data_IF_898862602566
#
_entry.id   IF_898862602566
#
_cell.length_a   1.000
_cell.length_b   1.000
_cell.length_c   1.000
_cell.angle_alpha   90.00
_cell.angle_beta   90.00
_cell.angle_gamma   90.00
#
_symmetry.space_group_name_H-M   'P 1'
#
loop_
_entity.id
_entity.type
_entity.pdbx_description
1 polymer ?
#
# COMPACT_ATOMS: atom_id res chain seq x y z
N UNK A 1 -39.60 4.33 19.87
CA UNK A 1 -39.91 3.20 19.42
C UNK A 1 -38.47 2.25 19.92
N UNK A 2 -38.39 1.04 19.70
CA UNK A 2 -37.57 0.12 20.05
C UNK A 2 -36.53 -0.36 18.73
N UNK A 3 -35.74 -1.49 18.99
CA UNK A 3 -34.69 -1.97 18.14
C UNK A 3 -35.59 -3.32 17.03
N UNK A 4 -36.71 -3.46 17.95
CA UNK A 4 -37.64 -4.04 16.90
C UNK A 4 -38.62 -3.94 16.54
N UNK A 5 -38.69 -2.61 16.53
CA UNK A 5 -39.58 -1.84 15.55
C UNK A 5 -39.25 -1.06 14.54
N UNK A 6 -37.30 -0.71 15.00
CA UNK A 6 -36.60 -0.29 13.44
C UNK A 6 -36.72 -1.27 12.15
N UNK A 7 -36.25 -2.73 13.00
CA UNK A 7 -36.10 -4.01 12.32
C UNK A 7 -37.40 -4.36 11.43
N UNK A 8 -38.62 -3.69 11.64
CA UNK A 8 -40.14 -4.00 10.88
C UNK A 8 -40.03 -2.99 10.17
N UNK A 9 -39.58 -1.96 10.48
CA UNK A 9 -39.30 -1.22 9.32
C UNK A 9 -38.49 -1.10 8.13
N UNK A 10 -37.86 -2.36 8.10
CA UNK A 10 -36.98 -2.59 7.44
C UNK A 10 -35.30 -1.99 7.26
N UNK A 11 -34.92 -1.76 8.85
CA UNK A 11 -33.62 -1.44 8.72
C UNK A 11 -32.91 -2.05 8.98
N UNK A 12 -31.79 -2.53 8.57
CA UNK A 12 -31.12 -3.47 8.55
C UNK A 12 -30.21 -3.64 9.96
N UNK A 13 -29.71 -4.36 10.59
CA UNK A 13 -28.78 -4.71 11.53
C UNK A 13 -27.52 -3.90 11.39
N UNK A 14 -26.86 -3.64 12.77
CA UNK A 14 -25.45 -3.37 12.29
C UNK A 14 -25.47 -1.66 12.55
N UNK A 15 -24.98 -1.08 12.11
CA UNK A 15 -24.91 0.89 12.20
C UNK A 15 -25.96 1.54 11.49
N UNK A 16 -26.62 0.80 10.69
CA UNK A 16 -27.65 1.46 10.40
C UNK A 16 -28.93 1.38 12.05
N UNK A 17 -29.34 0.59 12.41
CA UNK A 17 -29.93 0.76 14.03
C UNK A 17 -29.84 1.83 14.66
N UNK A 18 -28.20 1.96 15.23
CA UNK A 18 -27.68 3.01 15.50
C UNK A 18 -27.93 4.57 14.96
N UNK A 19 -27.35 4.70 13.70
CA UNK A 19 -28.13 5.95 13.14
C UNK A 19 -29.57 6.38 13.05
N UNK A 20 -30.30 5.12 12.97
CA UNK A 20 -31.95 5.33 13.40
C UNK A 20 -32.08 5.77 14.43
N UNK A 21 -31.56 5.10 15.53
CA UNK A 21 -32.08 5.61 17.07
C UNK A 21 -32.06 6.88 16.69
N UNK A 22 -30.51 7.37 16.37
CA UNK A 22 -29.70 8.97 16.35
C UNK A 22 -30.90 9.84 15.26
N UNK A 23 -31.50 9.64 14.68
CA UNK A 23 -32.22 9.83 13.51
C UNK A 23 -33.57 9.99 14.72
N UNK A 24 -34.04 8.83 14.80
CA UNK A 24 -35.29 8.97 15.84
C UNK A 24 -35.73 9.88 16.75
N UNK A 25 -34.23 10.07 17.30
CA UNK A 25 -33.96 11.06 18.80
C UNK A 25 -34.20 12.16 18.28
N UNK A 26 -33.48 12.78 17.37
CA UNK A 26 -33.88 13.81 16.43
C UNK A 26 -35.02 14.54 16.43
N UNK A 27 -35.75 13.62 15.55
CA UNK A 27 -37.20 14.03 15.09
C UNK A 27 -38.02 14.52 16.30
N UNK A 28 -37.61 13.14 17.53
CA UNK A 28 -38.51 12.93 19.10
C UNK A 28 -38.71 14.68 19.04
N UNK A 29 -37.36 15.13 19.46
CA UNK A 29 -36.54 16.26 20.22
C UNK A 29 -37.48 17.63 18.73
N UNK A 30 -37.74 17.66 17.57
CA UNK A 30 -38.35 18.60 16.91
C UNK A 30 -39.56 18.35 17.17
N UNK A 31 -40.39 17.62 17.74
CA UNK A 31 -41.66 17.66 18.02
C UNK A 31 -42.65 16.62 17.34
N UNK A 32 -41.77 15.57 16.36
CA UNK A 32 -42.68 14.96 15.87
C UNK A 32 -43.41 13.77 16.82
N UNK A 33 -44.32 13.23 16.67
CA UNK A 33 -45.10 12.02 17.02
C UNK A 33 -44.79 10.58 16.42
N UNK A 34 -45.16 9.87 17.18
CA UNK A 34 -44.29 8.44 16.93
C UNK A 34 -44.78 8.02 15.71
N UNK A 35 -46.14 8.89 14.66
CA UNK A 35 -46.32 7.89 13.72
C UNK A 35 -45.92 8.97 12.65
N UNK A 36 -45.18 9.63 12.62
CA UNK A 36 -44.59 10.97 11.78
C UNK A 36 -42.95 10.00 12.06
N UNK A 37 -42.47 10.33 12.76
CA UNK A 37 -40.65 9.07 13.29
C UNK A 37 -41.35 8.02 12.39
N UNK A 38 -42.16 7.21 12.38
CA UNK A 38 -42.20 5.66 11.84
C UNK A 38 -42.36 5.94 10.30
N UNK A 39 -43.37 7.20 9.67
CA UNK A 39 -43.06 7.28 8.25
C UNK A 39 -42.28 7.78 7.66
N UNK A 40 -40.90 8.75 8.36
CA UNK A 40 -39.76 9.60 7.77
C UNK A 40 -38.76 7.90 7.58
N UNK A 41 -38.62 7.25 8.43
CA UNK A 41 -37.83 6.53 8.48
C UNK A 41 -38.13 5.17 7.67
N UNK A 42 -39.55 5.08 7.21
CA UNK A 42 -39.97 4.25 6.06
C UNK A 42 -39.98 4.62 5.16
N UNK A 43 -39.96 6.19 4.88
CA UNK A 43 -39.40 6.66 3.25
C UNK A 43 -38.35 6.20 3.06
N UNK A 44 -37.67 6.80 4.05
CA UNK A 44 -35.89 6.80 3.70
C UNK A 44 -35.33 5.08 3.70
N UNK A 45 -36.20 4.11 3.97
CA UNK A 45 -36.27 2.46 3.89
C UNK A 45 -36.52 2.41 2.58
N UNK A 46 -37.41 3.08 1.99
CA UNK A 46 -38.36 2.35 0.51
C UNK A 46 -37.83 3.12 -0.61
N UNK A 47 -37.37 3.87 -0.11
CA UNK A 47 -36.57 4.88 -1.39
C UNK A 47 -35.01 5.76 -0.61
N UNK A 48 -34.04 5.11 -0.44
CA UNK A 48 -32.67 5.79 0.04
C UNK A 48 -32.44 6.99 -0.87
N UNK A 49 -32.21 6.87 -1.70
CA UNK A 49 -31.75 7.65 -3.02
C UNK A 49 -31.70 8.83 -2.95
N UNK A 50 -33.45 8.99 -3.10
CA UNK A 50 -33.81 10.61 -2.08
C UNK A 50 -33.44 10.95 -1.10
N UNK A 51 -33.03 10.88 -0.88
CA UNK A 51 -33.23 11.29 0.18
C UNK A 51 -31.50 11.75 0.57
N UNK A 52 -30.62 11.34 0.00
CA UNK A 52 -28.75 11.70 -0.19
C UNK A 52 -28.60 13.09 -0.29
N UNK A 53 -29.39 14.15 -0.66
CA UNK A 53 -29.17 15.55 -0.82
C UNK A 53 -30.03 16.07 0.61
N UNK A 54 -30.40 15.45 1.45
CA UNK A 54 -31.15 16.12 2.80
C UNK A 54 -29.96 15.73 4.01
N UNK A 55 -29.28 17.10 4.53
CA UNK A 55 -28.14 16.52 5.19
C UNK A 55 -28.96 15.87 6.96
N UNK A 56 -30.32 15.59 6.89
CA UNK A 56 -30.63 14.76 8.14
C UNK A 56 -30.87 13.31 8.14
N UNK A 57 -31.18 13.67 6.73
CA UNK A 57 -31.50 11.62 6.85
C UNK A 57 -30.57 11.52 5.46
N UNK A 58 -29.90 11.77 4.93
CA UNK A 58 -28.62 11.24 4.03
C UNK A 58 -27.95 10.15 5.12
N UNK A 59 -27.71 10.91 6.57
CA UNK A 59 -26.74 9.78 6.90
C UNK A 59 -26.95 8.20 6.98
N UNK A 60 -28.63 8.33 7.60
CA UNK A 60 -29.49 6.51 7.33
C UNK A 60 -29.92 6.18 6.36
N UNK A 61 -30.10 7.02 5.60
CA UNK A 61 -30.08 7.12 3.83
C UNK A 61 -28.88 5.62 3.11
N UNK A 62 -27.99 6.90 3.09
CA UNK A 62 -26.85 5.73 3.17
C UNK A 62 -26.25 4.50 3.65
N UNK A 63 -26.08 4.70 4.64
CA UNK A 63 -26.52 3.33 5.77
C UNK A 63 -27.58 2.47 5.36
N UNK A 64 -28.78 2.58 4.69
CA UNK A 64 -29.35 1.43 4.49
C UNK A 64 -29.00 0.90 3.00
N UNK A 65 -28.73 1.98 1.76
CA UNK A 65 -29.03 1.24 0.90
C UNK A 65 -27.75 0.55 0.46
N UNK A 66 -28.34 -0.41 -0.22
CA UNK A 66 -28.17 -1.68 -1.09
C UNK A 66 -28.59 -1.91 -2.62
N UNK A 67 -27.81 -1.35 -3.57
CA UNK A 67 -28.17 -1.43 -4.38
C UNK A 67 -27.66 -3.00 -5.12
N UNK A 68 -28.50 -3.66 -6.07
CA UNK A 68 -28.13 -5.08 -6.31
C UNK A 68 -26.46 -4.78 -7.37
N UNK A 69 -25.80 -5.48 -7.43
CA UNK A 69 -24.56 -5.39 -8.25
C UNK A 69 -24.86 -5.22 -9.79
N UNK A 70 -24.76 -4.38 -10.70
CA UNK A 70 -25.01 -4.60 -11.79
C UNK A 70 -23.29 -3.93 -12.41
N UNK A 71 -22.47 -4.82 -12.64
CA UNK A 71 -21.50 -4.08 -13.64
C UNK A 71 -21.46 -3.27 -14.34
N UNK A 72 -19.94 -2.85 -14.64
CA UNK A 72 -20.05 -2.06 -16.12
C UNK A 72 -20.88 -2.64 -17.23
N UNK A 73 -21.65 -2.27 -18.32
CA UNK A 73 -21.64 -2.33 -19.50
C UNK A 73 -20.65 -2.63 -20.33
N UNK A 74 -19.25 -1.56 -20.29
CA UNK A 74 -18.24 -1.49 -20.77
C UNK A 74 -17.32 -1.23 -19.75
N UNK A 75 -15.99 -1.87 -19.66
CA UNK A 75 -15.28 -2.12 -18.85
C UNK A 75 -14.64 -0.54 -19.14
N UNK A 76 -14.11 -0.07 -17.35
CA UNK A 76 -13.49 0.81 -17.73
C UNK A 76 -11.88 1.48 -18.45
N UNK A 77 -11.61 2.59 -19.51
CA UNK A 77 -10.71 2.20 -20.21
C UNK A 77 -8.87 2.09 -18.81
N UNK A 78 -8.32 1.04 -19.74
CA UNK A 78 -7.23 0.74 -18.89
C UNK A 78 -6.14 0.31 -20.37
N UNK A 79 -4.70 -0.02 -19.93
CA UNK A 79 -3.65 -0.16 -20.47
C UNK A 79 -2.69 -0.75 -19.67
N UNK A 80 -2.12 -2.03 -20.41
CA UNK A 80 -1.02 -2.80 -19.90
C UNK A 80 0.09 -2.63 -20.30
N UNK A 81 1.11 -2.34 -19.32
CA UNK A 81 2.59 -2.35 -19.57
C UNK A 81 3.23 -3.67 -19.51
N UNK A 82 4.04 -4.25 -20.64
CA UNK A 82 5.00 -5.86 -20.24
C UNK A 82 4.07 -6.56 -21.17
N UNK A 83 4.23 -8.02 -21.64
CA UNK A 83 4.22 -8.77 -22.36
C UNK A 83 3.56 -9.99 -21.39
N UNK A 84 3.17 -11.02 -21.91
CA UNK A 84 3.67 -12.41 -20.73
C UNK A 84 3.17 -12.24 -19.39
N UNK A 85 2.68 -11.35 -18.98
CA UNK A 85 2.30 -11.44 -17.75
C UNK A 85 1.29 -12.67 -17.54
N UNK A 86 0.75 -12.72 -16.10
CA UNK A 86 -0.04 -14.04 -16.01
C UNK A 86 -1.20 -13.82 -16.21
N UNK A 87 -2.20 -14.87 -16.76
CA UNK A 87 -3.43 -14.49 -17.62
C UNK A 87 -4.46 -14.00 -15.98
N UNK A 88 -4.46 -14.64 -14.92
CA UNK A 88 -5.09 -14.40 -14.04
C UNK A 88 -4.96 -13.10 -13.24
N UNK A 89 -3.83 -12.65 -13.35
CA UNK A 89 -3.16 -11.08 -13.13
C UNK A 89 -3.76 -9.90 -13.94
N UNK A 90 -3.94 -10.37 -14.72
CA UNK A 90 -4.79 -9.79 -16.25
C UNK A 90 -6.88 -9.83 -16.17
N UNK A 91 -6.93 -10.74 -15.70
CA UNK A 91 -7.85 -11.30 -15.28
C UNK A 91 -8.89 -10.18 -14.01
N UNK A 92 -7.77 -10.43 -12.78
CA UNK A 92 -7.88 -9.14 -12.01
C UNK A 92 -7.83 -7.56 -12.17
N UNK A 93 -7.35 -7.14 -13.05
CA UNK A 93 -7.48 -5.83 -13.24
C UNK A 93 -8.98 -5.25 -14.06
N UNK A 94 -9.25 -6.53 -15.03
CA UNK A 94 -10.00 -6.38 -15.80
C UNK A 94 -10.97 -6.77 -15.08
N UNK A 95 -11.65 -7.23 -13.75
CA UNK A 95 -12.80 -7.54 -12.85
C UNK A 95 -12.67 -6.34 -11.96
N UNK A 96 -11.49 -5.58 -11.95
CA UNK A 96 -11.65 -4.19 -10.80
C UNK A 96 -12.10 -3.44 -12.08
N UNK A 97 -11.84 -3.28 -13.59
CA UNK A 97 -12.43 -2.37 -13.91
C UNK A 97 -13.61 -2.24 -14.62
N UNK A 98 -14.47 -4.17 -14.00
CA UNK A 98 -15.95 -4.07 -14.34
C UNK A 98 -16.63 -3.21 -13.40
N UNK A 99 -16.32 -2.91 -12.36
CA UNK A 99 -16.86 -2.55 -10.91
C UNK A 99 -17.68 -1.50 -11.30
N UNK A 100 -18.72 -0.79 -11.36
CA UNK A 100 -19.30 0.54 -11.26
C UNK A 100 -18.82 1.44 -11.10
N UNK A 101 -17.92 1.94 -9.78
CA UNK A 101 -16.99 2.83 -9.24
C UNK A 101 -15.92 2.84 -9.80
N UNK A 102 -15.66 2.10 -10.77
CA UNK A 102 -14.22 2.29 -12.10
C UNK A 102 -14.18 3.02 -12.75
N UNK A 103 -13.03 4.08 -12.81
CA UNK A 103 -13.14 5.32 -13.76
C UNK A 103 -12.15 5.23 -14.74
N UNK A 104 -10.70 4.36 -14.28
CA UNK A 104 -9.92 3.75 -15.43
C UNK A 104 -8.56 2.97 -14.86
N UNK A 105 -7.85 2.35 -15.41
CA UNK A 105 -6.90 1.41 -14.87
C UNK A 105 -5.13 1.32 -15.44
N UNK A 106 -4.72 0.63 -14.78
CA UNK A 106 -3.20 0.40 -15.12
C UNK A 106 -2.80 -0.86 -14.77
N UNK A 107 -2.07 -1.51 -15.55
CA UNK A 107 -1.57 -2.40 -14.96
C UNK A 107 0.04 -2.70 -15.84
N UNK A 108 0.99 -2.25 -14.61
CA UNK A 108 2.54 -2.19 -14.70
C UNK A 108 2.98 -3.75 -14.93
N UNK A 109 4.75 -3.71 -15.49
CA UNK A 109 5.14 -4.93 -16.41
C UNK A 109 5.31 -5.88 -15.03
N UNK A 110 5.48 -5.71 -13.59
CA UNK A 110 5.73 -6.61 -12.73
C UNK A 110 4.32 -6.93 -11.67
N UNK A 111 3.21 -6.74 -13.03
CA UNK A 111 1.89 -7.46 -12.42
C UNK A 111 1.99 -9.10 -11.95
N UNK A 112 1.17 -9.49 -10.87
CA UNK A 112 1.39 -10.71 -10.51
C UNK A 112 0.12 -11.36 -9.93
N UNK A 113 -0.48 -11.70 -9.40
CA UNK A 113 -1.92 -12.40 -8.41
C UNK A 113 -1.70 -12.09 -7.32
N UNK A 114 -2.87 -11.18 -6.80
CA UNK A 114 -2.94 -10.87 -5.68
C UNK A 114 -3.94 -10.90 -4.90
N UNK A 115 -4.79 -10.24 -4.36
CA UNK A 115 -5.76 -10.06 -3.26
C UNK A 115 -7.15 -9.11 -3.90
N UNK A 116 -8.11 -9.46 -4.14
CA UNK A 116 -8.86 -8.41 -5.25
C UNK A 116 -7.88 -7.74 -6.73
N UNK A 117 -7.13 -6.37 -6.17
CA UNK A 117 -6.27 -6.03 -7.31
C UNK A 117 -5.36 -6.86 -7.53
N UNK A 118 -4.66 -7.24 -8.87
CA UNK A 118 -3.25 -7.11 -8.83
C UNK A 118 -2.00 -6.41 -8.09
N UNK A 119 -1.03 -7.46 -7.88
CA UNK A 119 -0.14 -6.33 -7.27
C UNK A 119 0.39 -5.99 -8.86
N UNK A 120 1.10 -4.43 -9.04
CA UNK A 120 0.94 -3.82 -10.11
C UNK A 120 0.06 -3.67 -10.78
N UNK A 121 -1.15 -3.61 -10.13
CA UNK A 121 -2.42 -2.59 -10.46
C UNK A 121 -2.61 -1.03 -10.29
N UNK A 122 -2.99 -0.62 -10.51
CA UNK A 122 -3.58 0.72 -10.75
C UNK A 122 -4.71 0.65 -11.00
N UNK A 123 -5.71 1.39 -9.89
CA UNK A 123 -7.27 1.57 -9.90
C UNK A 123 -7.74 3.02 -9.66
N UNK A 124 -8.03 3.69 -11.30
CA UNK A 124 -9.04 5.18 -10.75
C UNK A 124 -10.48 4.68 -10.16
N UNK A 125 -10.93 4.97 -9.39
CA UNK A 125 -12.48 4.95 -8.70
C UNK A 125 -13.18 6.15 -8.93
N UNK A 126 -14.25 6.77 -8.92
CA UNK A 126 -15.36 7.33 -8.45
C UNK A 126 -15.97 7.70 -6.87
N UNK A 127 -15.01 8.39 -6.03
CA UNK A 127 -15.39 8.63 -4.77
C UNK A 127 -15.31 7.62 -3.74
N UNK A 128 -14.66 6.68 -4.29
CA UNK A 128 -15.28 5.33 -3.25
C UNK A 128 -13.32 4.74 -3.08
N UNK A 129 -12.89 3.95 -2.23
CA UNK A 129 -11.79 3.85 -1.60
C UNK A 129 -12.34 1.70 -1.60
N UNK A 130 -11.15 1.26 -1.84
CA UNK A 130 -11.09 -0.48 -1.75
C UNK A 130 -10.24 -0.51 -1.29
N UNK A 131 -10.38 -1.29 0.35
CA UNK A 131 -9.50 -1.60 1.01
C UNK A 131 -8.52 -2.79 0.87
N UNK A 132 -8.62 -3.61 -0.33
CA UNK A 132 -7.70 -4.78 -0.61
C UNK A 132 -6.81 -3.88 -2.48
N UNK A 133 -7.76 -3.00 -2.37
CA UNK A 133 -6.58 -2.52 -3.57
C UNK A 133 -5.87 -1.28 -3.17
N UNK A 134 -5.57 -1.34 -2.00
CA UNK A 134 -4.75 -0.24 -1.18
C UNK A 134 -3.59 -1.26 -0.46
N UNK A 135 -3.92 -2.77 -0.36
CA UNK A 135 -3.63 -3.35 -0.15
C UNK A 135 -3.13 -4.36 1.38
N UNK A 136 -2.65 -5.11 1.96
CA UNK A 136 -2.96 -5.36 3.78
C UNK A 136 -2.14 -4.77 4.30
N UNK A 137 -0.73 -4.72 3.50
CA UNK A 137 0.19 -3.80 4.31
C UNK A 137 -0.01 -2.44 3.75
N UNK A 138 -0.73 -1.85 4.11
CA UNK A 138 -1.11 -0.40 3.94
C UNK A 138 0.35 0.47 4.25
N UNK A 139 0.38 1.62 2.75
CA UNK A 139 1.42 2.58 3.08
C UNK A 139 2.87 1.49 2.94
N UNK A 140 2.87 0.18 2.52
CA UNK A 140 4.56 -0.20 2.40
C UNK A 140 5.06 0.56 1.49
N UNK A 141 6.46 1.01 1.72
CA UNK A 141 7.37 1.48 0.86
C UNK A 141 8.75 1.64 1.13
N UNK A 142 9.43 1.87 -0.01
CA UNK A 142 10.48 2.27 -0.98
C UNK A 142 11.41 3.60 0.47
N UNK A 143 12.55 3.34 1.18
CA UNK A 143 13.49 4.67 1.54
C UNK A 143 14.81 4.33 1.15
N UNK A 144 15.54 4.94 0.15
CA UNK A 144 17.05 4.94 -0.23
C UNK A 144 17.72 6.36 0.50
N UNK A 145 18.64 5.96 1.46
CA UNK A 145 19.22 6.98 1.44
C UNK A 145 20.96 6.62 0.92
N UNK A 146 21.75 8.03 0.22
CA UNK A 146 22.64 7.78 0.14
C UNK A 146 23.46 8.67 0.80
N UNK A 147 24.81 7.65 1.51
CA UNK A 147 25.86 8.83 2.16
C UNK A 147 26.82 9.20 2.09
N UNK A 148 27.51 10.24 2.56
CA UNK A 148 29.15 11.04 2.21
C UNK A 148 30.04 9.98 1.92
N UNK A 149 29.71 8.97 1.76
CA UNK A 149 30.80 7.86 1.77
C UNK A 149 31.03 7.18 0.54
N UNK A 150 32.21 6.86 0.16
CA UNK A 150 32.53 6.27 -1.55
C UNK A 150 32.08 4.53 -1.08
N UNK A 151 31.34 3.98 -2.49
CA UNK A 151 30.49 3.02 -2.75
C UNK A 151 32.11 1.64 -2.14
N UNK A 152 33.51 1.63 -2.45
CA UNK A 152 34.42 0.97 -1.90
C UNK A 152 34.81 0.67 -1.36
N UNK A 153 34.02 1.35 -0.24
CA UNK A 153 34.47 1.33 1.83
C UNK A 153 33.43 0.23 2.15
N UNK A 154 32.14 -0.07 1.54
CA UNK A 154 31.67 -1.57 2.29
C UNK A 154 32.18 -2.78 1.93
N UNK A 155 32.99 -2.88 0.69
CA UNK A 155 34.00 -4.34 0.85
C UNK A 155 34.85 -4.32 2.38
N UNK A 156 35.49 -3.68 2.68
CA UNK A 156 35.95 -3.04 3.84
C UNK A 156 35.51 -3.32 5.53
N UNK A 157 34.40 -2.71 5.59
CA UNK A 157 33.69 -2.61 6.51
C UNK A 157 32.19 -3.56 6.62
N UNK A 158 32.54 -5.04 6.05
CA UNK A 158 31.23 -6.19 5.85
C UNK A 158 30.83 -6.18 7.26
N UNK A 159 31.43 -6.63 8.18
CA UNK A 159 31.33 -6.82 10.16
C UNK A 159 30.85 -5.60 10.46
N UNK A 160 31.13 -4.55 10.28
CA UNK A 160 30.73 -3.13 10.91
C UNK A 160 29.10 -3.44 10.58
N UNK A 161 28.69 -3.04 9.08
CA UNK A 161 27.40 -2.95 8.85
C UNK A 161 26.68 -4.20 8.93
N UNK A 162 27.23 -5.42 8.93
CA UNK A 162 26.03 -6.29 9.78
C UNK A 162 26.06 -5.88 10.65
N UNK A 163 26.69 -5.49 11.62
CA UNK A 163 26.67 -5.26 13.61
C UNK A 163 25.37 -4.34 13.45
N UNK A 164 25.64 -2.72 12.84
CA UNK A 164 24.49 -1.74 12.72
C UNK A 164 23.58 -2.50 12.23
N UNK A 165 23.18 -3.21 10.72
CA UNK A 165 21.85 -3.86 10.67
C UNK A 165 21.40 -4.40 11.63
N UNK A 166 22.34 -5.62 12.40
CA UNK A 166 21.21 -6.15 13.66
C UNK A 166 21.18 -5.40 14.56
N UNK A 167 21.75 -4.53 15.31
CA UNK A 167 21.44 -3.49 16.05
C UNK A 167 20.47 -2.54 15.74
N UNK A 168 19.85 -2.12 14.46
CA UNK A 168 19.04 -0.98 14.70
C UNK A 168 17.81 -1.02 14.04
N UNK A 169 17.73 -2.79 12.92
CA UNK A 169 16.88 -3.13 12.79
C UNK A 169 16.41 -4.51 13.43
N UNK A 170 14.91 -4.80 13.22
CA UNK A 170 13.96 -5.34 13.68
C UNK A 170 13.22 -6.38 12.79
N UNK A 171 13.27 -8.01 12.85
CA UNK A 171 12.15 -8.39 11.87
C UNK A 171 11.86 -9.43 12.46
N UNK A 172 10.18 -10.13 12.21
CA UNK A 172 9.37 -10.85 12.38
C UNK A 172 8.29 -10.27 12.70
N UNK A 173 7.16 -10.84 13.41
CA UNK A 173 5.74 -10.97 13.54
C UNK A 173 6.07 -10.58 14.76
N UNK A 174 5.68 -8.99 15.29
CA UNK A 174 5.16 -8.75 17.29
C UNK A 174 6.85 -8.23 17.58
N UNK A 175 8.09 -7.80 16.74
CA UNK A 175 9.32 -7.31 17.17
C UNK A 175 8.81 -6.31 17.77
N UNK A 176 10.02 -6.28 18.54
CA UNK A 176 10.05 -4.68 19.33
C UNK A 176 11.27 -4.43 19.57
N UNK A 177 11.84 -2.98 19.66
CA UNK A 177 13.20 -2.60 20.37
C UNK A 177 12.67 -2.43 21.91
N UNK A 178 14.05 -2.64 22.60
CA UNK A 178 14.26 -2.94 24.36
C UNK A 178 13.50 -1.63 25.11
N UNK A 179 14.32 -0.77 24.22
CA UNK A 179 13.97 0.99 24.18
C UNK A 179 12.67 1.12 23.30
N UNK A 180 12.10 1.88 23.41
CA UNK A 180 10.79 2.79 22.93
C UNK A 180 11.32 3.88 21.92
N UNK A 181 11.29 3.45 20.58
CA UNK A 181 11.20 4.66 19.77
C UNK A 181 10.50 5.94 19.87
N UNK A 182 10.67 6.78 19.70
CA UNK A 182 10.01 7.75 19.50
C UNK A 182 10.01 8.46 18.32
N UNK A 183 8.56 9.38 17.87
CA UNK A 183 8.60 10.03 16.72
C UNK A 183 6.92 10.87 16.84
N UNK A 184 6.47 12.04 16.43
CA UNK A 184 5.77 12.84 16.30
C UNK A 184 4.44 11.87 15.97
N UNK A 185 4.83 11.12 15.08
CA UNK A 185 3.04 10.01 14.71
C UNK A 185 2.40 10.02 15.70
N UNK A 186 3.33 9.52 16.93
CA UNK A 186 2.47 8.98 18.35
C UNK A 186 1.51 9.92 18.90
N UNK A 187 2.06 11.33 18.60
CA UNK A 187 1.40 12.22 19.11
C UNK A 187 -0.10 12.88 17.97
N UNK A 188 -0.26 12.27 17.29
CA UNK A 188 -0.91 12.30 15.89
C UNK A 188 -2.56 12.02 16.97
N UNK A 189 -3.61 12.28 16.42
CA UNK A 189 -5.01 11.43 16.20
C UNK A 189 -5.28 10.32 15.82
N UNK A 190 -4.55 9.20 17.32
CA UNK A 190 -5.04 7.80 16.77
C UNK A 190 -6.47 7.64 16.69
N UNK A 191 -7.43 8.60 17.49
CA UNK A 191 -8.53 8.07 17.86
C UNK A 191 -9.90 8.18 16.40
N UNK A 192 -8.74 8.51 15.22
CA UNK A 192 -9.71 8.39 13.89
C UNK A 192 -10.39 7.50 13.28
N UNK A 193 -10.06 6.43 14.02
CA UNK A 193 -10.93 4.89 13.88
C UNK A 193 -10.62 3.99 15.66
N UNK A 194 -11.54 3.31 15.47
CA UNK A 194 -11.80 2.64 16.44
C UNK A 194 -10.41 1.56 16.70
N UNK A 195 -10.21 0.69 15.50
CA UNK A 195 -9.31 -0.29 15.70
C UNK A 195 -7.95 0.87 15.55
N UNK A 196 -7.64 2.29 14.84
CA UNK A 196 -6.35 2.67 15.05
C UNK A 196 -6.02 3.04 16.90
N UNK A 197 -7.15 3.41 17.60
CA UNK A 197 -7.24 3.77 18.88
C UNK A 197 -6.49 2.79 19.91
N UNK A 198 -7.03 1.39 19.85
CA UNK A 198 -7.01 0.53 20.13
C UNK A 198 -5.64 0.02 19.97
N UNK A 199 -4.86 0.13 18.82
CA UNK A 199 -3.97 -0.36 18.50
C UNK A 199 -2.58 0.14 18.56
N UNK A 200 -2.89 1.54 19.28
CA UNK A 200 -2.19 2.43 19.61
C UNK A 200 -0.62 2.12 19.85
N UNK A 201 -0.47 1.94 21.36
CA UNK A 201 0.17 1.04 22.03
C UNK A 201 1.19 0.21 21.18
N UNK A 202 0.64 -1.13 20.70
CA UNK A 202 1.11 -1.74 19.75
C UNK A 202 1.67 -1.28 18.86
N UNK A 203 1.65 -0.11 17.88
CA UNK A 203 2.18 0.59 17.33
C UNK A 203 3.08 1.22 17.34
N UNK A 204 3.36 1.92 19.04
CA UNK A 204 4.57 2.65 19.49
C UNK A 204 5.24 1.25 19.94
N UNK A 205 5.21 0.25 20.48
CA UNK A 205 6.22 -0.74 20.14
C UNK A 205 6.64 -1.40 19.42
N UNK A 206 6.23 -1.12 18.09
CA UNK A 206 6.88 -1.66 16.85
C UNK A 206 7.50 -0.59 16.11
N UNK A 207 7.40 0.51 16.35
CA UNK A 207 7.88 1.74 15.68
C UNK A 207 9.29 1.48 15.66
N UNK A 208 9.60 1.89 14.16
CA UNK A 208 11.22 1.49 13.79
C UNK A 208 11.65 0.69 13.41
N UNK A 209 10.49 -1.14 13.12
CA UNK A 209 10.85 -2.25 12.85
C UNK A 209 10.32 -2.23 11.71
N UNK A 210 11.29 -3.15 11.18
CA UNK A 210 10.92 -3.54 9.39
C UNK A 210 9.84 -4.67 9.29
N UNK A 211 9.84 -5.67 9.75
CA UNK A 211 8.68 -6.80 9.83
C UNK A 211 9.16 -8.02 9.57
N UNK A 212 8.30 -8.72 8.64
CA UNK A 212 8.40 -9.96 8.05
C UNK A 212 7.84 -10.08 6.53
N UNK A 213 7.91 -10.92 5.96
CA UNK A 213 7.55 -11.01 4.50
C UNK A 213 8.76 -10.71 3.42
N UNK A 214 8.27 -9.78 2.58
CA UNK A 214 9.37 -9.40 1.66
C UNK A 214 10.01 -8.09 2.11
N UNK A 215 9.94 -7.44 3.38
CA UNK A 215 10.56 -6.36 4.27
C UNK A 215 11.84 -6.79 4.45
N UNK A 216 12.76 -6.06 3.97
CA UNK A 216 14.30 -5.48 3.98
C UNK A 216 14.90 -4.32 4.71
N UNK A 217 16.23 -4.53 4.70
CA UNK A 217 16.86 -3.60 4.81
C UNK A 217 18.60 -3.91 4.38
N UNK A 218 18.94 -3.41 3.58
CA UNK A 218 19.85 -3.39 2.52
C UNK A 218 20.66 -2.04 2.42
N UNK A 219 22.71 -2.58 2.48
CA UNK A 219 23.50 -1.74 2.33
C UNK A 219 23.70 -1.76 1.02
N UNK A 220 24.04 -0.85 0.35
CA UNK A 220 24.59 -1.08 -1.15
C UNK A 220 25.37 -0.17 -2.02
N UNK A 221 25.59 -0.60 -2.39
CA UNK A 221 26.63 0.77 -4.27
C UNK A 221 25.51 1.20 -4.43
N UNK A 222 25.26 3.12 -4.32
CA UNK A 222 24.47 3.64 -5.04
C UNK A 222 25.56 4.16 -6.30
N UNK A 223 25.06 4.22 -7.41
CA UNK A 223 26.36 4.72 -8.67
C UNK A 223 25.17 6.05 -9.06
N UNK A 224 25.67 6.43 -9.68
CA UNK A 224 25.54 7.87 -10.52
C UNK A 224 26.57 8.47 -11.20
N UNK A 225 25.95 8.47 -13.18
CA UNK A 225 27.45 9.56 -13.87
C UNK A 225 26.96 10.84 -13.53
N UNK A 226 27.99 11.15 -14.24
CA UNK A 226 27.97 12.88 -14.15
C UNK A 226 26.78 13.64 -14.35
N UNK A 227 25.86 13.39 -15.44
CA UNK A 227 24.54 13.85 -15.39
C UNK A 227 23.67 13.56 -14.27
N UNK A 228 23.48 12.25 -14.17
CA UNK A 228 22.43 11.57 -12.95
C UNK A 228 23.13 12.65 -11.39
N UNK A 229 24.48 12.33 -11.23
CA UNK A 229 24.76 13.14 -10.29
C UNK A 229 24.65 14.98 -9.78
N UNK A 230 24.62 15.29 -10.84
CA UNK A 230 24.04 16.70 -11.42
C UNK A 230 22.56 16.99 -11.17
N UNK A 231 21.90 16.23 -11.22
CA UNK A 231 20.86 16.18 -11.04
C UNK A 231 20.45 16.04 -9.79
N UNK A 232 21.21 15.40 -9.16
CA UNK A 232 20.75 15.32 -7.03
C UNK A 232 21.46 16.06 -6.44
N UNK A 233 22.60 16.74 -6.99
CA UNK A 233 23.36 17.65 -6.26
C UNK A 233 24.59 16.66 -5.51
N UNK A 234 24.81 15.44 -5.82
CA UNK A 234 26.16 14.75 -5.10
C UNK A 234 27.35 14.45 -6.16
N UNK A 235 28.06 14.43 -5.69
CA UNK A 235 29.74 13.99 -6.74
C UNK A 235 29.24 12.55 -7.19
N UNK A 236 29.61 12.42 -8.52
CA UNK A 236 29.19 11.54 -9.52
C UNK A 236 30.25 10.35 -8.84
N UNK A 237 29.75 8.69 -9.15
CA UNK A 237 30.56 7.59 -9.12
C UNK A 237 29.51 6.82 -7.89
N UNK A 238 30.30 6.10 -7.15
CA UNK A 238 29.63 4.97 -6.10
C UNK A 238 29.88 5.86 -5.36
N UNK A 239 28.94 5.45 -4.33
CA UNK A 239 28.30 6.07 -2.66
C UNK A 239 27.81 4.74 -1.74
N UNK A 240 28.11 4.72 -0.51
CA UNK A 240 27.08 4.01 0.12
C UNK A 240 25.70 4.38 0.23
N UNK A 241 24.92 3.75 0.10
CA UNK A 241 23.57 3.61 0.31
C UNK A 241 22.73 2.17 1.16
N UNK A 242 22.08 3.14 2.21
CA UNK A 242 21.08 1.83 2.35
C UNK A 242 19.45 2.43 2.07
N UNK A 243 19.14 1.33 1.63
CA UNK A 243 17.88 0.72 0.99
C UNK A 243 17.36 0.19 1.88
N UNK A 244 15.47 0.38 2.16
CA UNK A 244 14.82 -0.58 2.99
C UNK A 244 13.33 -0.36 2.44
N UNK A 245 12.92 -1.39 2.84
CA UNK A 245 11.69 -2.17 2.49
C UNK A 245 10.56 -2.10 3.74
N UNK A 246 9.66 -1.40 4.21
CA UNK A 246 8.78 -1.83 5.05
C UNK A 246 7.75 -0.85 5.00
N UNK A 247 6.46 -1.14 6.09
CA UNK A 247 5.27 -0.75 5.98
C UNK A 247 4.59 -0.31 7.44
N UNK A 248 3.20 -0.28 7.60
CA UNK A 248 2.09 0.36 8.57
C UNK A 248 2.22 -0.80 9.43
N UNK A 249 2.97 -2.47 9.30
CA UNK A 249 3.30 -3.54 10.34
C UNK A 249 1.86 -3.93 10.56
N UNK A 250 1.86 -4.95 11.47
CA UNK A 250 0.09 -5.62 11.83
C UNK A 250 -0.83 -4.70 12.34
N UNK A 251 -0.68 -3.41 12.57
CA UNK A 251 -1.46 -2.00 12.41
C UNK A 251 -1.97 -1.97 11.56
N UNK A 252 -1.56 -1.94 10.55
CA UNK A 252 -2.36 -1.45 9.33
C UNK A 252 -2.74 -2.82 8.59
N UNK A 253 -2.19 -3.88 8.58
CA UNK A 253 -2.92 -4.96 8.11
C UNK A 253 -4.39 -5.24 8.68
N UNK A 254 -4.51 -4.88 10.00
CA UNK A 254 -5.73 -4.72 11.04
C UNK A 254 -6.67 -3.83 10.85
N UNK A 255 -6.08 -2.68 10.22
CA UNK A 255 -6.97 -1.62 9.61
C UNK A 255 -7.76 -1.93 8.49
N UNK A 256 -6.78 -2.86 7.52
CA UNK A 256 -7.58 -3.56 5.96
C UNK A 256 -8.26 -4.40 6.26
N UNK A 257 -8.02 -5.28 7.12
CA UNK A 257 -9.00 -6.16 7.24
C UNK A 257 -10.04 -5.52 8.23
N UNK A 258 -10.36 -5.18 9.20
CA UNK A 258 -11.70 -4.36 9.51
C UNK A 258 -12.01 -3.87 8.66
N UNK A 259 -11.57 -2.98 7.69
CA UNK A 259 -12.68 -2.15 6.65
C UNK A 259 -12.81 -2.92 5.32
N UNK A 260 -11.88 -3.70 5.30
CA UNK A 260 -12.20 -5.11 3.99
C UNK A 260 -13.69 -5.54 4.05
N UNK A 261 -14.08 -6.07 5.78
CA UNK A 261 -15.00 -7.04 5.93
C UNK A 261 -16.31 -6.24 6.31
N UNK A 262 -16.37 -4.68 6.74
CA UNK A 262 -16.97 -3.92 6.84
C UNK A 262 -17.51 -3.34 4.60
N UNK A 263 -16.88 -3.15 4.27
CA UNK A 263 -17.01 -3.39 2.72
C UNK A 263 -17.56 -4.36 2.05
N UNK A 264 -16.87 -6.02 2.23
CA UNK A 264 -17.56 -6.74 1.91
C UNK A 264 -19.18 -7.00 2.20
N UNK A 265 -19.54 -6.96 3.40
CA UNK A 265 -20.68 -6.78 4.40
C UNK A 265 -21.83 -5.68 3.49
N UNK A 266 -21.26 -4.44 3.29
CA UNK A 266 -22.66 -3.48 2.35
C UNK A 266 -22.38 -3.90 0.80
N UNK A 267 -21.51 -4.65 0.47
CA UNK A 267 -21.87 -5.41 -0.99
C UNK A 267 -21.80 -6.99 -1.12
N UNK A 268 -22.72 -7.52 -0.22
CA UNK A 268 -22.85 -8.80 0.31
C UNK A 268 -23.66 -9.87 -1.36
N UNK A 269 -24.18 -8.73 -2.45
CA UNK A 269 -24.50 -9.59 -3.70
C UNK A 269 -23.62 -9.66 -4.14
N UNK A 270 -22.20 -8.97 -4.22
CA UNK A 270 -21.14 -9.40 -5.27
C UNK A 270 -20.81 -10.43 -5.45
N UNK A 271 -20.24 -11.13 -6.88
CA UNK A 271 -20.35 -12.24 -7.15
C UNK A 271 -18.94 -12.30 -6.17
N UNK A 272 -18.61 -13.87 -6.61
CA UNK A 272 -17.91 -14.36 -5.25
C UNK A 272 -16.33 -13.94 -5.84
N UNK A 273 -16.02 -13.88 -6.77
CA UNK A 273 -14.61 -13.54 -7.77
C UNK A 273 -14.50 -11.98 -7.36
N UNK A 274 -14.97 -10.59 -6.96
CA UNK A 274 -15.30 -9.79 -7.09
C UNK A 274 -15.58 -9.19 -5.71
N UNK A 275 -15.35 -10.14 -4.79
CA UNK A 275 -15.71 -10.12 -3.23
C UNK A 275 -14.62 -9.16 -2.82
N UNK A 276 -13.59 -9.66 -3.36
CA UNK A 276 -12.16 -8.99 -2.62
C UNK A 276 -11.94 -7.08 -3.47
N UNK A 277 -13.26 -7.24 -4.18
CA UNK A 277 -13.00 -5.53 -4.76
C UNK A 277 -14.30 -4.63 -4.18
N UNK A 278 -14.89 -5.21 -2.96
CA UNK A 278 -16.24 -4.61 -2.32
C UNK A 278 -15.47 -3.17 -1.62
N UNK A 279 -16.16 -2.02 -1.85
CA UNK A 279 -16.07 -0.52 -1.92
C UNK A 279 -16.18 -0.23 -0.94
N UNK A 280 -15.81 1.16 -0.20
CA UNK A 280 -16.85 2.29 0.74
C UNK A 280 -16.50 3.19 0.39
N UNK A 281 -17.91 4.25 0.09
CA UNK A 281 -17.90 5.12 -0.67
C UNK A 281 -17.49 6.32 0.43
N UNK A 282 -16.67 7.57 0.23
CA UNK A 282 -16.21 8.26 0.95
C UNK A 282 -16.73 9.65 1.84
N UNK A 283 -18.31 9.43 0.80
CA UNK A 283 -19.65 10.45 1.76
C UNK A 283 -20.05 9.65 2.94
N UNK A 284 -19.84 8.39 3.14
CA UNK A 284 -20.29 7.47 4.07
C UNK A 284 -19.49 7.00 5.36
N UNK A 285 -19.71 7.27 6.75
CA UNK A 285 -18.60 7.45 8.07
C UNK A 285 -17.53 6.11 7.76
N UNK A 286 -17.94 4.63 7.25
CA UNK A 286 -16.93 4.05 7.16
C UNK A 286 -16.04 3.98 5.77
N UNK A 287 -16.24 4.79 5.03
CA UNK A 287 -15.30 5.44 3.88
C UNK A 287 -14.07 6.41 4.36
N UNK A 288 -14.65 7.49 5.61
CA UNK A 288 -14.20 8.40 5.86
C UNK A 288 -13.25 7.78 6.97
N UNK A 289 -13.91 7.22 8.06
CA UNK A 289 -12.71 6.22 8.96
C UNK A 289 -11.43 5.71 8.54
N UNK A 290 -11.90 4.94 7.48
CA UNK A 290 -11.00 4.04 6.76
C UNK A 290 -10.13 5.10 6.04
N UNK A 291 -10.27 5.89 5.38
CA UNK A 291 -9.67 6.77 4.54
C UNK A 291 -8.69 7.51 5.82
N UNK A 292 -9.33 8.18 6.78
CA UNK A 292 -8.51 8.54 8.01
C UNK A 292 -7.56 7.65 8.70
N UNK A 293 -7.99 6.80 9.01
CA UNK A 293 -7.01 5.51 9.57
C UNK A 293 -5.89 5.03 8.63
N UNK A 294 -6.21 4.74 7.01
CA UNK A 294 -5.01 4.89 6.11
C UNK A 294 -4.19 5.61 6.11
N UNK A 295 -4.69 6.93 5.99
CA UNK A 295 -3.45 8.28 6.27
C UNK A 295 -2.80 8.25 7.20
N UNK A 296 -3.32 7.94 8.53
CA UNK A 296 -2.70 7.78 9.60
C UNK A 296 -1.82 6.55 9.78
N UNK A 297 -1.49 5.47 8.83
CA UNK A 297 -0.69 3.97 8.56
C UNK A 297 -0.33 4.32 7.51
N UNK A 298 0.06 5.69 6.59
CA UNK A 298 0.95 6.66 6.12
C UNK A 298 2.17 6.93 6.39
N UNK A 299 1.71 7.95 7.47
CA UNK A 299 2.54 8.68 8.28
C UNK A 299 3.71 7.56 9.04
N UNK A 300 3.01 6.74 9.72
CA UNK A 300 3.00 5.40 10.32
C UNK A 300 4.34 4.89 9.83
N UNK A 301 3.96 4.42 8.52
CA UNK A 301 5.23 3.56 7.72
C UNK A 301 5.85 4.67 7.55
N UNK A 302 5.65 6.11 7.18
CA UNK A 302 7.19 6.78 7.10
C UNK A 302 8.15 6.68 8.07
N UNK A 303 7.17 6.76 9.66
CA UNK A 303 8.34 7.08 10.65
C UNK A 303 8.82 6.16 10.88
N UNK A 304 8.70 4.89 10.64
CA UNK A 304 9.24 3.28 10.52
C UNK A 304 10.36 3.43 9.88
N UNK A 305 10.37 4.10 8.58
CA UNK A 305 11.71 4.15 7.79
C UNK A 305 12.83 5.28 8.48
N UNK A 306 12.21 6.05 8.87
CA UNK A 306 12.55 7.78 9.01
C UNK A 306 12.95 7.32 10.43
N UNK A 307 12.92 6.18 11.35
CA UNK A 307 13.53 6.29 12.70
C UNK A 307 14.62 5.23 11.68
N UNK A 308 14.45 3.98 11.04
CA UNK A 308 15.55 3.09 10.86
C UNK A 308 16.67 3.60 10.08
N UNK A 309 16.40 4.71 9.29
CA UNK A 309 17.46 5.02 8.93
C UNK A 309 18.06 6.43 9.54
N UNK A 310 17.61 7.13 10.86
CA UNK A 310 18.38 7.77 11.46
C UNK A 310 19.02 7.36 12.62
N UNK A 311 18.82 6.04 12.96
CA UNK A 311 19.31 5.33 13.76
C UNK A 311 20.40 5.06 13.25
N UNK A 312 20.96 4.10 11.99
CA UNK A 312 21.43 3.62 10.70
C UNK A 312 23.24 4.52 10.90
N UNK A 313 22.53 5.60 10.07
CA UNK A 313 23.26 6.97 9.92
C UNK A 313 24.12 7.37 11.40
N UNK A 314 23.25 7.38 12.16
CA UNK A 314 23.96 7.72 13.83
C UNK A 314 25.28 6.96 14.42
N UNK A 315 24.57 5.41 13.92
CA UNK A 315 25.63 4.65 13.84
C UNK A 315 27.12 4.15 13.16
N UNK A 316 26.68 4.38 11.74
CA UNK A 316 27.64 4.98 11.08
C UNK A 316 28.10 5.61 10.67
N UNK A 317 27.89 6.72 11.53
CA UNK A 317 28.60 8.33 11.15
C UNK A 317 28.86 9.14 10.09
N UNK A 318 27.74 9.22 9.37
CA UNK A 318 27.72 9.49 8.43
C UNK A 318 26.84 10.52 7.88
N UNK A 319 26.50 11.75 6.99
CA UNK A 319 25.72 12.48 6.73
C UNK A 319 24.80 11.65 5.78
N UNK A 320 23.35 11.87 5.55
CA UNK A 320 22.52 11.88 4.50
C UNK A 320 23.20 12.92 2.73
N UNK A 321 23.42 12.80 2.02
CA UNK A 321 23.61 13.70 0.99
C UNK A 321 22.25 13.44 -0.28
N UNK A 322 21.55 12.05 -0.31
CA UNK A 322 20.42 12.25 -1.01
C UNK A 322 19.26 11.46 -0.10
N UNK A 323 18.10 11.16 -0.13
CA UNK A 323 17.02 10.38 0.47
C UNK A 323 15.86 11.27 -0.26
N UNK A 324 15.62 9.59 -1.15
CA UNK A 324 14.34 9.21 -1.54
C UNK A 324 13.14 8.33 -1.26
N UNK A 325 12.30 8.40 -1.13
CA UNK A 325 10.73 7.68 -0.72
C UNK A 325 9.84 7.58 -1.48
N UNK A 326 8.97 6.57 -1.70
CA UNK A 326 7.74 6.23 -2.28
C UNK A 326 6.93 4.88 -1.98
N UNK A 327 5.75 5.57 -1.79
CA UNK A 327 5.02 4.49 -1.55
C UNK A 327 4.53 3.46 -2.57
N UNK A 328 4.33 2.37 -2.22
CA UNK A 328 3.92 0.96 -3.48
C UNK A 328 2.17 0.43 -3.17
N UNK A 329 1.45 0.75 -1.84
CA UNK A 329 0.19 0.35 -1.60
C UNK A 329 -0.44 1.66 -1.08
N UNK A 330 -1.10 2.30 -1.33
CA UNK A 330 -1.56 3.51 -1.17
C UNK A 330 -3.37 3.79 -2.00
N UNK A 331 -3.94 4.82 -1.71
CA UNK A 331 -4.43 5.55 -2.20
C UNK A 331 -4.74 6.95 -2.42
N UNK A 332 -4.98 7.47 -2.96
CA UNK A 332 -4.87 8.85 -3.15
C UNK A 332 -5.84 9.51 -3.95
N UNK A 333 -6.21 11.29 -3.67
CA UNK A 333 -7.50 11.63 -4.14
C UNK A 333 -6.44 12.68 -5.21
N UNK A 334 -6.78 11.61 -6.40
CA UNK A 334 -5.96 13.28 -7.64
C UNK A 334 -6.64 13.23 -8.75
N UNK A 335 -6.08 14.25 -9.34
CA UNK A 335 -7.08 14.75 -10.73
C UNK A 335 -6.60 14.18 -11.99
N UNK A 336 -7.47 13.31 -12.81
CA UNK A 336 -6.87 12.92 -14.15
C UNK A 336 -7.88 13.32 -15.27
N UNK A 337 -7.44 13.67 -16.29
CA UNK A 337 -7.90 13.55 -17.89
C UNK A 337 -8.61 11.91 -17.65
N UNK A 338 -9.77 11.98 -17.74
CA UNK A 338 -10.71 10.43 -18.32
C UNK A 338 -11.38 10.44 -19.17
N UNK A 339 -11.94 10.39 -20.29
CA UNK A 339 -12.21 10.10 -21.66
C UNK A 339 -12.66 11.76 -22.38
N UNK A 340 -11.71 12.30 -22.00
CA UNK A 340 -11.26 14.06 -22.27
C UNK A 340 -12.25 14.75 -20.89
N UNK A 341 -12.68 14.10 -20.10
CA UNK A 341 -13.03 15.36 -19.16
C UNK A 341 -12.04 14.88 -17.55
N UNK A 342 -11.66 16.28 -17.04
CA UNK A 342 -10.78 15.91 -16.05
C UNK A 342 -11.84 16.09 -14.71
N UNK A 343 -11.64 14.87 -14.02
CA UNK A 343 -12.27 14.41 -12.38
C UNK A 343 -11.28 14.60 -11.44
N UNK A 344 -11.86 14.65 -10.36
CA UNK A 344 -10.92 14.28 -9.13
C UNK A 344 -11.76 12.74 -8.91
N UNK A 345 -10.74 11.61 -8.67
CA UNK A 345 -10.77 10.40 -8.57
C UNK A 345 -9.94 9.49 -7.59
N UNK A 346 -10.22 8.60 -6.86
CA UNK A 346 -9.39 7.83 -5.92
C UNK A 346 -8.59 7.03 -6.27
N UNK A 347 -7.64 7.13 -6.59
CA UNK A 347 -6.21 6.35 -7.18
C UNK A 347 -5.59 5.00 -6.59
N UNK A 348 -6.21 4.12 -6.35
CA UNK A 348 -5.67 2.85 -5.86
C UNK A 348 -4.04 2.26 -6.71
N UNK A 349 -2.99 2.31 -5.77
CA UNK A 349 -1.62 1.65 -6.45
C UNK A 349 -1.37 0.60 -5.50
N UNK A 350 -1.03 -0.67 -6.02
CA UNK A 350 -1.16 -2.15 -5.13
C UNK A 350 -0.17 -2.35 -5.96
N UNK A 351 1.40 -2.64 -5.48
CA UNK A 351 2.53 -2.76 -5.68
C UNK A 351 3.11 -1.55 -7.24
N UNK A 352 2.31 -0.82 -7.23
CA UNK A 352 2.80 0.63 -7.74
C UNK A 352 2.89 1.99 -7.29
N UNK A 353 4.02 2.68 -8.24
CA UNK A 353 4.36 3.65 -7.24
C UNK A 353 4.18 4.68 -8.06
N UNK A 354 3.98 6.09 -7.62
CA UNK A 354 3.43 7.31 -8.37
C UNK A 354 4.70 8.11 -8.46
N UNK A 355 4.55 8.39 -10.67
CA UNK A 355 5.27 8.45 -11.45
C UNK A 355 4.77 9.49 -12.38
N UNK A 356 4.20 10.79 -11.55
CA UNK A 356 3.78 12.39 -11.97
C UNK A 356 5.45 12.68 -12.70
N UNK A 357 5.26 13.68 -13.41
CA UNK A 357 6.11 14.35 -13.75
C UNK A 357 7.31 15.12 -12.86
N UNK A 358 8.30 14.53 -13.15
CA UNK A 358 9.34 15.01 -12.06
C UNK A 358 9.77 14.14 -10.64
N UNK A 359 8.64 13.23 -10.54
CA UNK A 359 8.57 12.59 -9.33
C UNK A 359 9.72 11.28 -8.92
N UNK A 360 10.65 11.82 -7.84
CA UNK A 360 11.24 10.79 -7.45
C UNK A 360 10.76 8.97 -7.37
N UNK A 361 11.27 8.32 -7.21
CA UNK A 361 11.03 6.60 -6.62
C UNK A 361 12.08 5.67 -6.73
N UNK A 362 12.04 4.84 -6.28
CA UNK A 362 12.81 3.57 -6.10
C UNK A 362 12.22 2.00 -6.88
N UNK A 363 12.55 1.85 -8.04
CA UNK A 363 12.36 0.33 -8.54
C UNK A 363 13.35 -0.63 -7.62
N UNK A 364 13.39 -1.57 -6.66
CA UNK A 364 13.96 -2.50 -6.75
C UNK A 364 14.03 -3.43 -7.63
N UNK A 365 14.90 -4.53 -7.62
CA UNK A 365 15.17 -5.58 -7.95
C UNK A 365 14.77 -6.92 -7.03
N UNK A 366 15.56 -7.62 -7.13
CA UNK A 366 15.51 -8.40 -5.90
C UNK A 366 17.28 -8.28 -5.00
N UNK A 367 17.38 -9.41 -3.54
CA UNK A 367 18.48 -9.60 -3.56
C UNK A 367 19.53 -9.61 -4.17
N UNK A 368 20.09 -9.89 -5.32
CA UNK A 368 20.95 -9.80 -5.87
C UNK A 368 21.08 -8.66 -7.67
N UNK A 369 20.10 -8.63 -7.62
CA UNK A 369 19.71 -7.26 -9.01
C UNK A 369 19.63 -6.33 -8.55
N UNK A 370 19.73 -5.13 -9.49
CA UNK A 370 20.28 -3.88 -9.03
C UNK A 370 18.52 -3.24 -8.45
N UNK A 371 18.36 -2.35 -8.19
CA UNK A 371 17.31 -1.21 -8.00
C UNK A 371 17.96 -0.24 -8.73
N UNK A 372 16.79 0.64 -9.13
CA UNK A 372 16.77 1.91 -9.65
C UNK A 372 16.13 2.83 -9.05
N UNK A 373 16.85 4.10 -8.75
CA UNK A 373 16.28 5.57 -9.18
C UNK A 373 15.85 5.69 -9.84
N UNK A 374 14.27 6.13 -9.94
CA UNK A 374 13.92 6.64 -11.28
C UNK A 374 13.23 8.14 -10.99
N UNK A 375 12.87 8.56 -12.14
CA UNK A 375 11.88 10.20 -12.43
C UNK A 375 10.73 9.46 -13.28
N UNK A 376 9.32 10.15 -12.48
CA UNK A 376 8.21 10.07 -13.38
C UNK A 376 8.23 10.72 -14.30
N UNK A 377 7.61 10.35 -15.61
CA UNK A 377 7.00 11.09 -16.95
C UNK A 377 5.93 12.03 -16.84
N UNK A 378 4.88 11.97 -16.02
CA UNK A 378 3.75 11.71 -16.05
C UNK A 378 2.64 11.23 -17.14
N UNK A 379 2.68 10.15 -17.47
CA UNK A 379 1.75 9.63 -18.10
C UNK A 379 0.54 9.51 -18.19
N UNK A 380 -0.28 10.43 -18.52
CA UNK A 380 -1.72 10.33 -18.02
C UNK A 380 -2.45 8.53 -18.26
N UNK A 381 -2.10 7.92 -19.53
CA UNK A 381 -2.74 6.30 -19.50
C UNK A 381 -1.90 5.85 -17.71
N UNK A 382 -1.21 5.81 -17.76
CA UNK A 382 -0.61 5.10 -16.44
C UNK A 382 -1.13 5.25 -14.97
N UNK A 383 -2.19 6.56 -15.00
CA UNK A 383 -2.79 7.49 -13.96
C UNK A 383 -1.23 7.93 -13.42
N UNK A 384 -0.73 8.71 -13.82
CA UNK A 384 0.73 9.02 -13.44
C UNK A 384 1.90 8.03 -12.90
N UNK A 385 1.56 6.41 -12.84
CA UNK A 385 2.27 5.70 -11.84
C UNK A 385 3.55 4.43 -12.62
N UNK A 386 4.19 4.17 -12.41
CA UNK A 386 4.78 3.15 -12.38
C UNK A 386 4.99 1.63 -11.54
N UNK A 387 5.99 1.00 -12.35
CA UNK A 387 5.87 -0.28 -11.55
C UNK A 387 6.80 -0.17 -10.30
N UNK A 388 6.89 -1.27 -9.29
CA UNK A 388 7.02 -0.78 -7.98
C UNK A 388 8.64 -1.52 -7.58
N UNK A 389 8.84 -3.02 -8.24
CA UNK A 389 9.89 -3.84 -8.22
C UNK A 389 9.79 -4.49 -9.38
N UNK A 390 10.53 -6.07 -9.24
CA UNK A 390 10.25 -6.51 -10.01
C UNK A 390 9.11 -7.80 -10.02
N UNK A 391 8.56 -7.73 -8.74
CA UNK A 391 7.32 -8.29 -8.92
C UNK A 391 7.46 -9.79 -9.02
N UNK A 392 6.73 -10.89 -8.40
CA UNK A 392 6.68 -12.64 -8.42
C UNK A 392 6.62 -13.06 -9.83
N UNK A 393 6.95 -13.78 -9.74
CA UNK A 393 6.92 -15.36 -10.51
C UNK A 393 6.28 -16.45 -10.12
N UNK A 394 5.97 -16.87 -8.68
CA UNK A 394 5.63 -18.11 -7.95
C UNK A 394 4.92 -17.43 -6.65
N UNK A 395 4.18 -18.23 -6.37
CA UNK A 395 4.06 -18.13 -4.86
C UNK A 395 5.26 -18.86 -3.83
N UNK A 396 4.86 -18.53 -2.58
CA UNK A 396 5.73 -18.36 -1.76
C UNK A 396 6.06 -19.73 -1.22
N UNK A 397 4.91 -20.68 -1.35
CA UNK A 397 4.90 -22.01 -0.98
C UNK A 397 5.70 -22.87 -1.91
N UNK A 398 5.44 -22.24 -3.71
CA UNK A 398 6.14 -23.14 -4.70
C UNK A 398 7.79 -22.13 -4.42
N UNK A 399 7.90 -21.59 -3.91
CA UNK A 399 9.38 -21.52 -3.80
C UNK A 399 10.12 -21.91 -2.79
N UNK A 400 9.43 -22.34 -1.57
CA UNK A 400 10.09 -23.21 -0.83
C UNK A 400 10.23 -24.90 -1.15
N UNK A 401 9.39 -25.18 -1.93
CA UNK A 401 9.59 -26.33 -2.56
C UNK A 401 10.71 -26.33 -3.97
N UNK A 402 10.78 -25.21 -4.49
CA UNK A 402 11.65 -24.89 -5.51
C UNK A 402 13.18 -24.97 -5.43
N UNK A 403 13.78 -23.88 -4.30
CA UNK A 403 15.22 -23.51 -3.94
C UNK A 403 15.41 -24.09 -2.59
N UNK A 404 17.44 -24.23 -3.00
CA UNK A 404 17.55 -24.60 -1.85
C UNK A 404 18.82 -23.60 -1.46
N UNK A 405 18.98 -23.55 -0.08
CA UNK A 405 20.37 -22.70 0.22
C UNK A 405 21.58 -22.90 -0.34
N UNK A 406 21.57 -23.75 -0.37
CA UNK A 406 23.41 -24.24 -0.87
C UNK A 406 23.28 -23.49 -2.67
N UNK A 407 22.04 -23.57 -3.73
CA UNK A 407 22.38 -23.11 -4.45
C UNK A 407 22.14 -21.55 -4.33
N UNK A 408 21.43 -20.97 -3.81
CA UNK A 408 20.97 -19.13 -3.42
C UNK A 408 22.39 -19.07 -2.89
N UNK A 409 22.97 -19.52 -1.95
CA UNK A 409 24.39 -18.63 -1.68
C UNK A 409 25.28 -18.95 -2.69
N UNK A 410 25.23 -19.40 -3.84
CA UNK A 410 26.74 -20.06 -5.19
C UNK A 410 26.19 -18.58 -5.75
N UNK A 411 24.45 -18.41 -5.68
CA UNK A 411 24.29 -17.15 -6.57
C UNK A 411 24.54 -15.58 -6.30
N UNK A 412 24.19 -15.87 -4.73
CA UNK A 412 24.83 -14.92 -4.27
C UNK A 412 26.02 -14.17 -3.88
N UNK A 413 26.84 -15.33 -3.75
CA UNK A 413 28.25 -15.19 -3.93
C UNK A 413 28.85 -14.75 -5.06
N UNK A 414 28.47 -14.77 -6.28
CA UNK A 414 28.57 -14.65 -7.54
C UNK A 414 28.71 -13.46 -7.92
N UNK A 415 27.24 -12.64 -7.25
CA UNK A 415 26.82 -11.55 -7.43
C UNK A 415 27.16 -10.84 -6.28
N UNK A 416 28.35 -10.82 -5.55
CA UNK A 416 28.92 -10.09 -4.40
C UNK A 416 28.48 -9.56 -3.42
N UNK A 417 26.83 -10.20 -2.86
CA UNK A 417 26.24 -10.19 -2.05
C UNK A 417 26.50 -10.78 -0.72
N UNK A 418 26.51 -10.23 0.38
CA UNK A 418 26.30 -11.36 1.81
C UNK A 418 25.00 -11.43 2.53
N UNK A 419 24.92 -11.83 2.72
CA UNK A 419 23.14 -12.24 3.23
C UNK A 419 23.28 -12.89 5.05
N UNK A 420 22.45 -11.87 6.08
CA UNK A 420 22.46 -11.77 6.98
C UNK A 420 21.11 -12.81 7.30
N UNK A 421 20.43 -12.41 6.88
CA UNK A 421 18.54 -13.32 7.08
C UNK A 421 18.20 -13.28 5.80
N UNK A 422 17.40 -14.49 5.42
CA UNK A 422 15.90 -14.16 4.75
C UNK A 422 15.49 -15.81 4.78
N UNK A 423 14.38 -15.52 3.90
CA UNK A 423 13.45 -16.69 3.88
C UNK A 423 13.77 -17.21 2.07
N UNK A 424 13.54 -18.79 1.86
CA UNK A 424 13.79 -19.08 0.92
C UNK A 424 12.90 -18.58 0.03
N UNK A 425 11.86 -17.91 0.08
CA UNK A 425 10.06 -17.38 -0.80
C UNK A 425 11.00 -16.10 -0.90
N UNK A 426 11.94 -15.76 -0.75
CA UNK A 426 12.62 -14.54 -1.50
C UNK A 426 13.23 -14.33 -1.98
N UNK A 427 14.43 -15.22 -2.41
CA UNK A 427 15.35 -15.36 -3.11
C UNK A 427 15.15 -15.20 -4.39
N UNK A 428 16.32 -14.64 -5.51
CA UNK A 428 16.38 -13.68 -6.22
C UNK A 428 15.55 -14.70 -7.52
N UNK A 429 15.53 -15.76 -7.38
CA UNK A 429 14.89 -17.20 -8.60
C UNK A 429 13.08 -16.97 -8.70
N UNK A 430 12.86 -16.05 -7.21
CA UNK A 430 10.86 -15.69 -7.07
C UNK A 430 10.81 -14.37 -8.03
N UNK A 431 11.48 -13.55 -8.34
CA UNK A 431 11.47 -12.23 -8.89
C UNK A 431 11.34 -12.59 -10.37
N UNK A 432 10.76 -11.60 -11.37
CA UNK A 432 11.01 -11.64 -12.33
C UNK A 432 12.41 -10.60 -12.64
N UNK A 433 12.55 -10.80 -13.69
CA UNK A 433 14.08 -10.17 -14.51
C UNK A 433 13.96 -8.43 -14.63
N UNK A 434 14.12 -7.65 -13.33
CA UNK A 434 14.40 -6.38 -13.41
C UNK A 434 14.32 -6.02 -14.70
N UNK A 435 15.78 -5.92 -15.34
CA UNK A 435 16.23 -5.68 -16.68
C UNK A 435 14.68 -5.21 -17.86
N UNK A 436 13.72 -6.46 -17.52
CA UNK A 436 13.07 -6.71 -18.88
C UNK A 436 11.55 -5.42 -17.91
N UNK A 437 11.02 -5.96 -16.93
CA UNK A 437 10.18 -4.69 -16.29
C UNK A 437 10.79 -3.43 -16.38
N UNK A 438 11.95 -2.96 -16.31
CA UNK A 438 12.46 -1.60 -16.76
C UNK A 438 12.46 -1.17 -17.72
N UNK A 439 12.93 -2.21 -18.81
CA UNK A 439 12.66 -2.09 -20.63
C UNK A 439 11.28 -2.03 -20.78
N UNK A 440 10.04 -2.59 -20.60
CA UNK A 440 8.75 -2.36 -20.72
C UNK A 440 8.07 -1.06 -20.18
N UNK A 441 8.41 -0.31 -19.37
CA UNK A 441 8.36 1.29 -19.39
C UNK A 441 9.01 2.33 -19.48
N UNK A 442 9.96 2.27 -20.31
CA UNK A 442 10.55 3.34 -20.21
C UNK A 442 9.97 4.67 -20.60
N UNK A 443 8.25 4.44 -21.27
CA UNK A 443 7.54 5.67 -21.88
C UNK A 443 7.02 6.21 -20.20
N UNK A 444 7.26 5.83 -19.18
CA UNK A 444 6.98 5.96 -17.81
C UNK A 444 7.61 6.56 -16.66
N UNK A 445 8.83 6.51 -17.17
CA UNK A 445 10.02 6.64 -16.29
C UNK A 445 12.06 6.98 -17.00
N UNK A 446 12.60 7.81 -15.93
CA UNK A 446 13.66 8.14 -16.28
C UNK A 446 14.31 7.54 -15.37
N UNK A 447 15.77 6.49 -15.87
CA UNK A 447 16.35 5.98 -14.65
C UNK A 447 17.22 7.01 -14.35
N UNK A 448 17.40 7.55 -13.39
CA UNK A 448 18.55 8.70 -12.55
C UNK A 448 19.83 7.90 -11.83
N UNK A 449 19.56 6.84 -11.64
CA UNK A 449 21.02 5.88 -10.83
C UNK A 449 20.49 4.59 -10.86
N UNK A 450 21.48 3.84 -10.34
CA UNK A 450 21.36 2.46 -9.95
C UNK A 450 22.06 1.86 -8.94
N UNK A 451 21.12 1.39 -7.99
CA UNK A 451 21.73 0.30 -6.46
C UNK A 451 21.79 -0.49 -6.67
N UNK A 452 23.50 -0.82 -6.55
CA UNK A 452 23.42 -2.70 -6.27
C UNK A 452 23.48 -3.19 -4.69
N UNK A 453 22.72 -4.66 -4.34
CA UNK A 453 22.70 -4.70 -2.71
C UNK A 453 24.12 -5.19 -2.60
N UNK A 454 24.59 -5.66 -1.98
CA UNK A 454 26.04 -5.86 -1.23
C UNK A 454 25.68 -6.49 0.35
N UNK A 455 24.65 -6.17 1.41
CA UNK A 455 24.80 -6.68 2.48
C UNK A 455 23.13 -6.54 2.89
N UNK A 456 22.63 -7.71 2.73
CA UNK A 456 20.98 -7.42 2.67
C UNK A 456 20.76 -8.25 3.79
N UNK A 457 19.52 -7.80 4.70
CA UNK A 457 18.57 -8.46 5.88
C UNK A 457 17.53 -7.98 5.65
N UNK A 458 16.70 -9.15 5.74
CA UNK A 458 15.45 -9.82 5.47
C UNK A 458 14.70 -10.60 6.73
N UNK A 459 13.82 -10.82 6.61
CA UNK A 459 12.94 -11.67 7.90
C UNK A 459 13.56 -13.37 7.83
N UNK A 460 14.09 -13.59 8.96
CA UNK A 460 14.21 -15.14 8.47
C UNK A 460 13.28 -16.22 8.45
N UNK A 461 13.69 -17.36 7.82
CA UNK A 461 13.02 -18.37 7.48
C UNK A 461 11.83 -18.85 8.46
N UNK A 462 11.10 -19.15 8.28
CA UNK A 462 9.79 -19.79 9.01
C UNK A 462 8.74 -18.44 9.90
N UNK A 463 8.89 -17.70 9.88
CA UNK A 463 8.27 -16.21 10.28
C UNK A 463 6.94 -16.22 9.40
N UNK A 464 6.09 -16.01 9.58
CA UNK A 464 4.37 -15.27 8.77
C UNK A 464 4.58 -14.37 8.17
N UNK A 465 4.20 -14.34 6.95
CA UNK A 465 4.45 -12.97 6.45
C UNK A 465 3.23 -12.17 6.38
N UNK A 466 3.74 -10.64 6.63
CA UNK A 466 2.33 -10.01 6.81
C UNK A 466 1.24 -9.12 6.12
N UNK A 467 1.80 -10.05 4.87
CA UNK A 467 0.88 -9.49 3.72
C UNK A 467 0.23 -10.84 3.17
#
# INVERSE_FOLDING_TARGET
MNIQDLLRLGVPQGDAIQLANSHMRRLFAQGLDRAQVEADIFGIVADPPAYFADDVRAPLARAIYRPPFTPRAELAPWRQWGEGLEAEAVKQMANACALPVAVAGALMPDAHVGYGLPIGGVLATDNAVIPYAVGVDIACRMKLTVYDRKGNTIAGQRDRLANILESETRFGMGCVFKQRREHDVMDEDWTVSPVTQRLRDKAWSQLGTSGSGNHFVEFGAFTADAAQAEAFGIEPGEHVALLSHSGSRGTGAQVCDVYSKRAMARHEHLPKELKHLAWLSLDDADGQEYWAAMNLMGRYAAANHALIHKHIAKKLGADAILDIENHHNFAWKERHVVNGEEREVIVHRKGATPAGAGVLGIIPGSMASPGYVVRGKGSPESLLSASHGAGRVMSRTKALQSFTWSAVKKQLAAAGVELLSAGLDEVPGVYKDIAQVMAAQTDLVDVLGRFDPKLVKMCPAGERAED
#
